data_IF_509699144977
#
_entry.id   IF_509699144977
#
_cell.length_a   1.000
_cell.length_b   1.000
_cell.length_c   1.000
_cell.angle_alpha   90.00
_cell.angle_beta   90.00
_cell.angle_gamma   90.00
#
_symmetry.space_group_name_H-M   'P 1'
#
loop_
_entity.id
_entity.type
_entity.pdbx_description
1 polymer ?
#
# COMPACT_ATOMS: atom_id res chain seq x y z
N UNK A 1 13.08 -0.28 45.17
CA UNK A 1 11.55 -0.37 44.67
C UNK A 1 12.00 0.32 43.62
N UNK A 2 12.39 -0.24 42.02
CA UNK A 2 12.36 0.74 40.87
C UNK A 2 10.92 0.82 40.97
N UNK A 3 10.34 1.82 40.76
CA UNK A 3 9.07 2.64 40.32
C UNK A 3 9.43 2.98 39.00
N UNK A 4 9.32 2.01 37.66
CA UNK A 4 9.40 2.52 36.39
C UNK A 4 7.97 3.12 35.87
N UNK A 5 8.21 4.42 35.57
CA UNK A 5 7.80 5.89 35.50
C UNK A 5 6.81 4.58 34.02
N UNK A 6 5.59 4.49 34.34
CA UNK A 6 4.77 4.22 33.13
C UNK A 6 4.34 5.05 31.74
N UNK A 7 5.59 5.64 30.96
CA UNK A 7 5.10 5.91 29.79
C UNK A 7 3.50 5.46 29.28
N UNK A 8 3.04 6.76 29.15
CA UNK A 8 1.76 6.57 28.84
C UNK A 8 1.29 7.09 27.39
N UNK A 9 1.09 6.29 26.85
CA UNK A 9 1.41 6.45 25.23
C UNK A 9 0.35 7.95 24.44
N UNK A 10 1.23 8.47 24.09
CA UNK A 10 0.27 9.88 23.24
C UNK A 10 -0.72 9.02 22.36
N UNK A 11 -2.24 9.88 22.63
CA UNK A 11 -2.98 9.67 21.92
C UNK A 11 -3.35 10.49 20.57
N UNK A 12 -3.39 9.95 18.91
CA UNK A 12 -3.62 10.32 17.85
C UNK A 12 -4.50 10.14 16.96
N UNK A 13 -5.43 10.20 16.16
CA UNK A 13 -5.79 9.95 15.20
C UNK A 13 -5.27 8.77 13.95
N UNK A 14 -5.17 8.01 14.24
CA UNK A 14 -4.47 7.01 13.03
C UNK A 14 -5.23 6.43 12.08
N UNK A 15 -6.92 6.62 12.00
CA UNK A 15 -7.58 5.89 11.14
C UNK A 15 -7.16 6.69 9.56
N UNK A 16 -7.48 5.29 8.48
CA UNK A 16 -7.43 5.71 7.09
C UNK A 16 -8.16 6.69 6.61
N UNK A 17 -8.99 7.56 5.95
CA UNK A 17 -10.27 7.68 5.39
C UNK A 17 -10.47 8.37 4.26
N UNK A 18 -10.51 8.95 3.42
CA UNK A 18 -10.08 8.45 1.40
C UNK A 18 -8.92 8.21 1.36
N UNK A 19 -9.20 7.85 0.03
CA UNK A 19 -7.59 7.63 -0.42
C UNK A 19 -6.39 8.61 -0.85
N UNK A 20 -5.63 8.32 -0.20
CA UNK A 20 -4.58 9.70 -0.79
C UNK A 20 -4.25 9.78 -1.99
N UNK A 21 -3.81 11.18 -2.47
CA UNK A 21 -3.09 11.26 -3.75
C UNK A 21 -2.19 10.34 -4.16
N UNK A 22 -1.68 9.39 -5.26
CA UNK A 22 -0.17 9.26 -5.21
C UNK A 22 0.81 9.85 -5.40
N UNK A 23 2.05 9.72 -4.98
CA UNK A 23 3.23 10.79 -4.73
C UNK A 23 4.00 10.24 -5.89
N UNK A 24 3.53 9.39 -7.12
CA UNK A 24 4.57 9.15 -8.21
C UNK A 24 4.03 10.42 -9.08
N UNK A 25 5.06 10.12 -10.41
CA UNK A 25 5.23 11.18 -11.37
C UNK A 25 4.11 10.91 -12.21
N UNK A 26 3.79 11.88 -12.58
CA UNK A 26 2.78 11.58 -13.98
C UNK A 26 3.63 10.53 -14.96
N UNK A 27 2.31 9.98 -15.58
CA UNK A 27 2.32 8.85 -16.92
C UNK A 27 2.43 8.89 -18.46
N UNK A 28 3.13 9.35 -19.55
CA UNK A 28 2.71 9.81 -20.48
C UNK A 28 1.46 8.40 -21.05
N UNK A 29 0.46 9.24 -21.86
CA UNK A 29 -0.64 8.86 -22.68
C UNK A 29 0.38 7.69 -23.55
N UNK A 30 -0.42 6.63 -23.93
CA UNK A 30 -0.17 5.12 -25.21
C UNK A 30 -0.76 5.04 -25.87
N UNK A 31 -0.59 4.70 -27.01
CA UNK A 31 -1.42 4.27 -28.21
C UNK A 31 -1.56 2.59 -27.83
N UNK A 32 -2.41 1.71 -27.93
CA UNK A 32 -3.08 1.01 -27.56
C UNK A 32 -4.13 0.41 -28.85
N UNK A 33 -3.99 -0.65 -29.86
CA UNK A 33 -4.49 -0.89 -30.82
C UNK A 33 -5.05 -0.11 -31.82
N UNK A 34 -4.01 1.04 -31.88
CA UNK A 34 -4.47 1.97 -32.74
C UNK A 34 -4.78 3.01 -31.91
N UNK A 35 -5.68 3.17 -30.64
CA UNK A 35 -6.16 4.08 -29.83
C UNK A 35 -5.82 4.81 -28.63
N UNK A 36 -5.31 6.23 -28.46
CA UNK A 36 -4.91 6.68 -27.43
C UNK A 36 -5.84 6.13 -26.11
N UNK A 37 -4.64 6.64 -25.36
CA UNK A 37 -5.12 5.91 -23.85
C UNK A 37 -3.97 6.12 -22.99
N UNK A 38 -4.56 7.00 -21.71
CA UNK A 38 -3.50 7.05 -20.90
C UNK A 38 -3.42 5.86 -19.81
N UNK A 39 -2.99 6.44 -19.00
CA UNK A 39 -2.17 5.68 -17.86
C UNK A 39 -2.01 6.10 -16.49
N UNK A 40 -2.74 5.28 -15.80
CA UNK A 40 -1.91 5.22 -14.05
C UNK A 40 -1.94 3.66 -13.51
N UNK A 41 -2.00 4.20 -12.31
CA UNK A 41 -1.21 3.25 -10.93
C UNK A 41 -2.32 2.25 -10.49
N UNK A 42 -2.18 1.29 -10.62
CA UNK A 42 -3.11 0.01 -10.40
C UNK A 42 -2.81 -0.49 -9.05
N UNK A 43 -3.72 -0.74 -8.08
CA UNK A 43 -3.85 -1.45 -7.02
C UNK A 43 -3.64 -2.90 -7.24
N UNK A 44 -2.99 -3.90 -7.14
CA UNK A 44 -3.02 -5.28 -6.91
C UNK A 44 -4.12 -5.62 -5.79
N UNK A 45 -3.96 -5.86 -4.72
CA UNK A 45 -4.57 -5.42 -3.47
C UNK A 45 -5.53 -4.37 -3.36
N UNK A 46 -7.10 -4.40 -3.56
CA UNK A 46 -7.06 -2.71 -3.51
C UNK A 46 -7.21 -2.14 -2.13
N UNK A 47 -6.81 -0.97 -2.24
CA UNK A 47 -7.05 0.06 -1.50
C UNK A 47 -7.98 -0.06 0.04
N UNK A 48 -8.80 -0.08 -0.67
CA UNK A 48 -9.94 -0.42 0.23
C UNK A 48 -10.03 -1.35 1.60
N UNK A 49 -8.91 -2.54 0.96
CA UNK A 49 -8.91 -3.67 1.75
C UNK A 49 -7.88 -3.14 2.60
N UNK A 50 -7.14 -2.55 2.26
CA UNK A 50 -5.75 -1.66 2.94
C UNK A 50 -5.75 -1.09 4.10
N UNK A 51 -6.78 0.19 3.59
CA UNK A 51 -7.44 0.76 4.69
C UNK A 51 -8.28 0.03 5.68
N UNK A 52 -9.28 -0.37 5.48
CA UNK A 52 -10.03 -1.84 6.18
C UNK A 52 -9.35 -2.38 7.17
N UNK A 53 -8.43 -2.95 6.62
CA UNK A 53 -6.98 -3.80 7.49
C UNK A 53 -6.58 -2.83 8.54
N UNK A 54 -5.91 -1.83 7.99
CA UNK A 54 -5.07 -1.14 9.02
C UNK A 54 -6.25 -0.14 9.54
N UNK A 55 -7.26 0.28 9.56
CA UNK A 55 -8.21 0.79 10.70
C UNK A 55 -8.97 -0.03 11.84
N UNK A 56 -8.91 -1.39 10.86
CA UNK A 56 -9.28 -2.58 12.37
C UNK A 56 -8.22 -3.17 13.07
N UNK A 57 -6.96 -2.83 12.47
CA UNK A 57 -6.12 -2.83 13.63
C UNK A 57 -5.47 -1.83 14.79
N UNK A 58 -5.76 -0.61 14.03
CA UNK A 58 -6.05 0.14 15.26
C UNK A 58 -7.30 0.64 16.10
N UNK A 59 -8.04 0.44 15.74
CA UNK A 59 -9.59 -0.03 16.23
C UNK A 59 -9.26 -1.33 17.39
N UNK A 60 -8.86 -2.59 17.11
CA UNK A 60 -8.50 -3.81 17.75
C UNK A 60 -7.10 -3.40 18.64
N UNK A 61 -6.47 -2.43 18.93
CA UNK A 61 -5.25 -2.09 19.44
C UNK A 61 -4.32 -3.34 18.82
N UNK A 62 -4.38 -4.31 18.09
CA UNK A 62 -3.98 -4.75 17.34
C UNK A 62 -2.17 -4.60 16.70
N UNK A 63 -2.21 -2.83 16.38
CA UNK A 63 -0.94 -2.51 16.06
C UNK A 63 0.41 -2.97 16.64
N UNK A 64 0.42 -3.90 17.72
CA UNK A 64 1.90 -4.11 18.19
C UNK A 64 2.01 -5.84 17.55
N UNK A 65 1.10 -6.07 16.62
CA UNK A 65 1.15 -7.00 15.48
C UNK A 65 1.99 -6.61 14.58
N UNK A 66 1.58 -5.39 13.92
CA UNK A 66 2.11 -5.33 12.86
C UNK A 66 3.86 -5.74 12.30
N UNK A 67 3.84 -6.80 11.59
CA UNK A 67 5.47 -7.20 11.30
C UNK A 67 5.46 -6.42 10.12
N UNK A 68 4.60 -5.65 9.58
CA UNK A 68 4.89 -5.01 8.68
C UNK A 68 5.52 -3.11 8.62
N UNK A 69 5.67 -2.60 9.47
CA UNK A 69 6.15 -1.74 10.23
C UNK A 69 7.16 -1.19 10.12
N UNK A 70 8.38 -2.34 10.65
CA UNK A 70 9.62 -1.98 10.92
C UNK A 70 10.03 -2.06 9.30
N UNK A 71 10.03 -2.97 8.42
CA UNK A 71 10.51 -2.57 7.03
C UNK A 71 9.78 -1.77 6.59
N UNK A 72 8.66 -1.48 6.62
CA UNK A 72 8.73 0.22 5.98
C UNK A 72 9.32 1.09 6.34
N UNK A 73 9.70 1.44 7.38
CA UNK A 73 10.65 2.36 8.44
C UNK A 73 11.73 1.78 7.61
N UNK A 74 12.30 1.12 7.67
CA UNK A 74 13.70 0.39 7.15
C UNK A 74 13.76 1.15 5.58
N UNK A 75 12.93 0.40 5.11
CA UNK A 75 12.70 0.91 3.33
C UNK A 75 12.70 2.24 2.92
N UNK A 76 11.90 3.42 3.75
CA UNK A 76 11.99 4.88 3.88
C UNK A 76 13.12 5.32 4.37
N UNK A 77 13.97 4.81 5.47
CA UNK A 77 15.12 4.83 6.06
C UNK A 77 16.56 5.40 4.80
N UNK A 78 16.63 3.55 4.16
CA UNK A 78 17.45 3.56 3.04
C UNK A 78 17.15 4.27 1.80
N UNK A 79 15.77 5.26 1.69
CA UNK A 79 15.76 5.91 0.83
C UNK A 79 14.94 5.10 -0.38
N UNK A 80 15.04 3.68 -0.44
CA UNK A 80 14.18 2.72 -1.39
C UNK A 80 13.16 3.39 -2.06
N UNK A 81 12.06 3.79 -0.70
CA UNK A 81 10.78 3.87 -1.35
C UNK A 81 10.61 5.60 -2.00
N UNK A 82 11.85 6.17 -0.98
CA UNK A 82 11.69 7.89 -1.65
C UNK A 82 11.73 7.99 -2.87
N UNK A 83 13.03 7.76 -3.19
CA UNK A 83 13.18 7.22 -4.69
C UNK A 83 12.30 6.94 -6.04
N UNK A 84 11.87 5.86 -5.45
CA UNK A 84 10.32 5.15 -6.32
C UNK A 84 9.28 6.13 -6.29
N UNK A 85 8.73 6.85 -5.46
CA UNK A 85 7.48 7.18 -5.40
C UNK A 85 7.60 8.90 -5.86
N UNK A 86 8.97 9.54 -5.42
CA UNK A 86 9.29 10.39 -6.44
C UNK A 86 10.93 10.51 -6.96
N UNK A 87 10.47 10.24 -8.22
CA UNK A 87 11.72 10.90 -9.05
C UNK A 87 12.11 12.15 -9.30
N UNK A 88 11.63 13.12 -8.68
CA UNK A 88 11.68 14.49 -8.62
C UNK A 88 12.16 15.81 -7.48
N UNK A 89 12.01 14.54 -6.33
CA UNK A 89 13.06 14.69 -5.41
C UNK A 89 12.12 15.75 -4.13
N UNK A 90 10.77 15.82 -4.52
CA UNK A 90 10.15 16.98 -3.78
C UNK A 90 9.92 16.52 -1.96
N UNK A 91 10.47 15.53 -1.32
CA UNK A 91 9.75 15.29 -0.12
C UNK A 91 11.58 15.60 0.45
N UNK A 92 11.66 16.31 1.64
CA UNK A 92 12.61 17.07 2.27
C UNK A 92 13.19 15.50 3.49
N UNK A 93 14.36 15.35 3.56
CA UNK A 93 14.93 14.44 4.56
C UNK A 93 13.81 14.71 5.82
N UNK A 94 13.96 16.01 6.00
CA UNK A 94 13.32 16.57 7.75
C UNK A 94 11.67 15.74 7.46
N UNK A 95 10.84 15.29 6.13
CA UNK A 95 9.64 15.28 6.38
C UNK A 95 9.83 13.31 6.63
N UNK A 96 10.57 12.98 5.88
CA UNK A 96 11.14 11.46 5.56
C UNK A 96 11.37 10.89 7.06
N UNK A 97 12.02 11.80 8.22
CA UNK A 97 12.90 11.48 9.18
C UNK A 97 11.28 11.83 9.95
N UNK A 98 10.25 12.57 9.76
CA UNK A 98 9.05 12.73 11.06
C UNK A 98 8.55 11.16 10.46
N UNK A 99 7.82 10.71 8.98
CA UNK A 99 7.20 9.66 8.79
C UNK A 99 8.52 8.10 9.51
N UNK A 100 9.45 7.91 9.70
CA UNK A 100 10.30 6.81 10.23
C UNK A 100 9.97 6.73 11.62
N UNK A 101 9.72 7.99 12.13
CA UNK A 101 9.48 8.36 13.55
C UNK A 101 8.30 8.27 14.43
N UNK A 102 7.18 8.58 13.39
CA UNK A 102 5.99 8.31 13.15
C UNK A 102 5.80 6.56 13.44
N UNK A 103 6.76 5.58 12.71
CA UNK A 103 6.20 4.53 12.14
C UNK A 103 7.15 3.55 13.66
N UNK A 104 8.15 4.26 13.65
CA UNK A 104 8.59 3.64 15.12
C UNK A 104 7.88 4.21 16.42
N UNK A 105 7.37 5.04 16.77
CA UNK A 105 6.73 5.33 17.69
C UNK A 105 5.28 4.55 17.76
N UNK A 106 4.44 4.70 16.70
CA UNK A 106 3.19 3.54 16.47
C UNK A 106 4.06 1.81 16.78
N UNK A 107 5.42 1.78 16.11
CA UNK A 107 5.54 0.45 16.44
C UNK A 107 5.94 -0.29 17.81
N UNK A 108 6.07 0.73 18.68
CA UNK A 108 6.94 0.60 19.75
C UNK A 108 5.51 0.90 20.78
N UNK A 109 4.25 1.04 20.35
CA UNK A 109 3.34 1.62 21.65
C UNK A 109 3.93 2.96 22.08
N UNK A 110 4.89 3.88 21.13
CA UNK A 110 4.62 4.69 22.65
C UNK A 110 3.41 5.90 21.29
N UNK A 111 2.82 5.68 20.61
CA UNK A 111 1.58 6.62 19.46
C UNK A 111 0.11 5.06 19.50
N UNK A 112 -0.47 5.89 20.10
CA UNK A 112 -1.79 4.92 19.63
C UNK A 112 -2.62 5.87 19.37
N UNK A 113 -4.25 4.98 19.17
CA UNK A 113 -5.02 5.78 18.18
C UNK A 113 -5.89 6.32 19.45
N UNK A 114 -6.63 7.61 18.99
CA UNK A 114 -7.88 7.93 19.76
C UNK A 114 -8.48 9.08 18.89
N UNK A 115 -9.78 8.49 18.82
CA UNK A 115 -10.40 8.58 16.97
C UNK A 115 -10.91 10.24 17.48
N UNK A 116 -11.05 11.16 18.64
CA UNK A 116 -11.11 12.46 18.73
C UNK A 116 -9.92 13.56 19.04
N UNK A 117 -8.55 12.46 18.24
CA UNK A 117 -7.51 13.60 18.45
C UNK A 117 -7.29 13.77 17.28
N UNK A 118 -5.76 14.57 17.19
CA UNK A 118 -5.18 15.55 16.10
C UNK A 118 -4.37 14.10 15.14
N UNK A 119 -4.17 14.56 13.98
CA UNK A 119 -3.28 13.51 12.96
C UNK A 119 -1.73 13.60 13.76
N UNK A 120 -0.43 13.11 13.99
CA UNK A 120 0.12 13.18 14.09
C UNK A 120 1.12 13.69 13.18
N UNK A 121 2.32 14.40 13.01
CA UNK A 121 3.16 15.16 11.99
C UNK A 121 3.37 13.82 10.92
N UNK A 122 4.32 14.06 9.91
CA UNK A 122 4.09 12.32 8.97
C UNK A 122 3.48 12.04 8.61
N UNK A 123 1.75 11.61 9.16
CA UNK A 123 0.71 10.89 9.08
C UNK A 123 0.78 11.29 7.77
N UNK A 124 0.35 12.38 7.05
CA UNK A 124 -0.31 12.24 5.49
C UNK A 124 1.10 11.79 4.53
N UNK A 125 2.12 11.48 4.90
CA UNK A 125 3.19 11.21 3.88
C UNK A 125 3.35 9.58 4.07
N UNK A 126 3.08 9.30 5.18
CA UNK A 126 2.81 7.66 6.09
C UNK A 126 1.79 7.15 5.25
N UNK A 127 0.88 7.42 5.33
CA UNK A 127 -0.91 7.49 4.46
C UNK A 127 -0.19 6.85 3.02
N UNK A 128 0.72 8.13 2.60
CA UNK A 128 0.59 8.03 1.02
C UNK A 128 1.29 7.35 0.86
N UNK A 129 2.47 6.80 1.60
CA UNK A 129 3.41 5.32 1.13
C UNK A 129 2.55 4.44 1.23
N UNK A 130 1.71 4.24 2.57
CA UNK A 130 1.35 2.89 3.07
C UNK A 130 0.06 2.84 1.69
N UNK A 131 -0.36 3.57 1.18
CA UNK A 131 -1.63 3.24 0.26
C UNK A 131 -1.08 3.32 -1.05
N UNK A 132 0.36 3.53 -1.23
CA UNK A 132 0.67 3.14 -2.46
C UNK A 132 2.12 2.43 -2.16
N UNK A 133 2.32 1.38 -1.60
CA UNK A 133 3.44 0.26 -1.44
C UNK A 133 3.88 -0.27 -3.38
N UNK A 134 5.34 0.15 -3.70
CA UNK A 134 5.41 -0.32 -5.01
C UNK A 134 5.26 -1.29 -5.21
N UNK A 135 5.39 -2.32 -4.29
CA UNK A 135 4.75 -3.96 -4.47
C UNK A 135 3.69 -4.54 -4.57
N UNK A 136 2.66 -3.25 -4.12
CA UNK A 136 1.60 -3.58 -4.13
C UNK A 136 0.86 -2.85 -5.53
N UNK A 137 1.53 -2.55 -6.62
CA UNK A 137 1.15 -1.46 -7.96
C UNK A 137 1.50 -2.27 -9.42
N UNK A 138 0.82 -2.23 -10.61
CA UNK A 138 1.19 -1.69 -11.49
C UNK A 138 0.74 -0.66 -12.39
N UNK A 139 1.29 -0.55 -13.46
CA UNK A 139 1.28 0.45 -14.60
C UNK A 139 0.15 0.28 -15.57
N UNK A 140 -1.34 0.48 -15.66
CA UNK A 140 -2.36 0.11 -16.72
C UNK A 140 -2.98 1.30 -17.37
N UNK A 141 -3.64 1.10 -18.48
CA UNK A 141 -4.91 1.97 -18.59
C UNK A 141 -5.88 2.51 -17.79
N UNK A 142 -6.44 3.96 -17.66
CA UNK A 142 -7.16 4.34 -16.80
C UNK A 142 -8.51 3.95 -16.94
N UNK A 143 -8.98 3.51 -17.83
CA UNK A 143 -10.49 3.03 -18.46
C UNK A 143 -10.68 1.54 -18.98
N UNK A 144 -9.78 0.78 -18.23
CA UNK A 144 -9.61 -0.52 -18.32
C UNK A 144 -10.92 -1.13 -18.47
N UNK A 145 -11.50 -2.45 -19.61
CA UNK A 145 -12.84 -2.86 -18.66
C UNK A 145 -12.48 -4.21 -18.07
N UNK A 146 -11.39 -4.51 -17.59
CA UNK A 146 -11.25 -5.75 -16.93
C UNK A 146 -10.97 -5.47 -15.80
N UNK A 147 -10.72 -4.02 -14.90
CA UNK A 147 -10.65 -3.82 -13.58
C UNK A 147 -11.53 -4.27 -12.77
N UNK A 148 -11.16 -5.25 -11.53
CA UNK A 148 -11.66 -6.20 -10.54
C UNK A 148 -12.49 -5.29 -9.72
N UNK A 149 -12.19 -4.06 -9.60
CA UNK A 149 -12.40 -3.02 -8.63
C UNK A 149 -12.32 -3.45 -7.21
N UNK A 150 -13.08 -3.93 -6.37
CA UNK A 150 -12.65 -3.81 -4.80
C UNK A 150 -11.90 -5.65 -4.72
N UNK A 151 -11.89 -6.30 -5.50
CA UNK A 151 -11.15 -7.51 -5.76
C UNK A 151 -9.98 -7.42 -6.29
N UNK A 152 -8.96 -8.60 -5.85
CA UNK A 152 -8.09 -8.75 -6.16
C UNK A 152 -7.70 -8.63 -8.02
N UNK A 153 -6.87 -7.83 -8.11
CA UNK A 153 -6.22 -7.46 -9.50
C UNK A 153 -5.64 -8.93 -10.53
N UNK A 154 -6.48 -9.64 -10.36
CA UNK A 154 -6.23 -11.26 -11.55
C UNK A 154 -5.10 -11.27 -12.69
N UNK A 155 -5.67 -9.90 -13.64
CA UNK A 155 -5.29 -9.83 -14.79
C UNK A 155 -3.99 -9.06 -14.49
N UNK A 156 -3.48 -7.93 -13.33
CA UNK A 156 -2.47 -7.69 -13.26
C UNK A 156 -1.32 -9.20 -13.47
N UNK A 157 -1.64 -10.14 -13.01
CA UNK A 157 -0.50 -11.32 -12.86
C UNK A 157 -0.57 -12.05 -14.38
N UNK A 158 -1.20 -11.76 -15.51
CA UNK A 158 -0.87 -11.77 -17.09
C UNK A 158 -0.18 -10.91 -17.31
N UNK A 159 0.34 -9.79 -17.15
CA UNK A 159 1.38 -9.12 -17.50
C UNK A 159 2.35 -9.32 -17.29
N UNK A 160 3.46 -8.93 -18.47
CA UNK A 160 5.09 -9.16 -18.43
C UNK A 160 5.39 -8.03 -17.02
N UNK A 161 6.53 -8.74 -16.46
CA UNK A 161 6.64 -8.71 -15.04
C UNK A 161 6.03 -9.12 -13.93
N UNK A 162 4.93 -9.76 -14.21
CA UNK A 162 4.20 -10.34 -13.17
C UNK A 162 4.77 -11.46 -12.77
N UNK A 163 5.95 -11.57 -11.40
CA UNK A 163 6.16 -12.95 -11.36
C UNK A 163 5.89 -13.53 -10.53
N UNK A 164 5.77 -14.91 -10.64
CA UNK A 164 5.04 -15.98 -10.14
C UNK A 164 5.25 -15.68 -8.03
N UNK A 165 6.38 -15.38 -8.03
CA UNK A 165 6.85 -15.28 -6.60
C UNK A 165 5.92 -13.83 -5.69
N UNK A 166 5.86 -12.76 -7.02
CA UNK A 166 4.61 -11.72 -6.89
C UNK A 166 3.26 -11.77 -6.85
N UNK A 167 2.86 -12.79 -7.53
CA UNK A 167 2.25 -13.25 -7.41
C UNK A 167 1.01 -13.59 -6.01
N UNK A 168 2.01 -15.10 -5.66
CA UNK A 168 2.08 -15.65 -4.53
C UNK A 168 2.17 -15.05 -3.25
N UNK A 169 2.74 -13.55 -3.50
CA UNK A 169 2.63 -12.54 -2.00
C UNK A 169 1.48 -12.08 -2.05
N UNK A 170 0.85 -11.18 -3.33
CA UNK A 170 -0.12 -10.46 -3.09
C UNK A 170 -0.88 -11.01 -2.65
N UNK A 171 -1.34 -12.79 -3.56
CA UNK A 171 -2.46 -13.33 -3.30
C UNK A 171 -2.49 -13.70 -1.84
N UNK A 172 -1.79 -14.36 -0.88
CA UNK A 172 -1.58 -14.42 0.26
C UNK A 172 -1.29 -13.07 1.04
N UNK A 173 -1.30 -12.21 0.83
CA UNK A 173 -1.71 -10.57 1.47
C UNK A 173 -2.96 -10.81 0.97
N UNK A 174 -3.69 -10.49 0.36
CA UNK A 174 -5.59 -10.34 -0.04
C UNK A 174 -6.04 -11.15 0.99
N UNK A 175 -5.53 -12.52 1.08
CA UNK A 175 -6.41 -13.77 1.77
C UNK A 175 -6.26 -13.92 3.23
N UNK A 176 -5.03 -13.48 3.84
CA UNK A 176 -5.06 -12.93 4.82
C UNK A 176 -5.61 -11.86 5.75
N UNK A 177 -5.44 -10.86 4.61
CA UNK A 177 -6.16 -9.72 5.13
C UNK A 177 -7.96 -9.80 5.64
N UNK A 178 -8.32 -10.46 4.13
CA UNK A 178 -9.45 -11.03 4.38
C UNK A 178 -10.12 -11.58 5.46
N UNK A 179 -9.50 -12.84 5.94
CA UNK A 179 -9.53 -13.63 6.73
C UNK A 179 -9.46 -12.98 7.99
N UNK A 180 -8.46 -11.69 8.27
CA UNK A 180 -8.96 -10.92 9.81
C UNK A 180 -9.79 -9.75 9.79
N UNK A 181 -10.05 -9.29 8.05
CA UNK A 181 -11.23 -8.61 8.01
C UNK A 181 -12.31 -9.08 8.60
N UNK A 182 -12.66 -10.66 8.16
CA UNK A 182 -13.59 -11.41 8.53
C UNK A 182 -14.02 -12.04 10.13
N UNK A 183 -12.21 -12.06 10.71
CA UNK A 183 -12.89 -12.00 12.11
C UNK A 183 -11.65 -11.63 13.31
N UNK A 184 -11.65 -10.98 14.06
CA UNK A 184 -10.72 -10.58 14.98
C UNK A 184 -10.05 -11.34 15.77
N UNK A 185 -8.86 -12.23 15.58
CA UNK A 185 -8.05 -12.94 16.91
C UNK A 185 -6.77 -12.07 16.29
N UNK A 186 -5.75 -12.00 17.08
CA UNK A 186 -4.73 -11.53 17.48
C UNK A 186 -3.57 -12.76 16.23
N UNK A 187 -3.88 -13.98 15.94
CA UNK A 187 -3.45 -15.26 15.33
C UNK A 187 -3.62 -14.27 13.84
N UNK A 188 -4.76 -14.04 13.42
CA UNK A 188 -5.32 -13.49 12.15
C UNK A 188 -4.76 -12.44 11.64
N UNK A 189 -4.39 -10.80 12.53
CA UNK A 189 -3.70 -9.72 12.71
C UNK A 189 -1.84 -10.34 12.22
N UNK A 190 -1.76 -11.70 13.07
CA UNK A 190 -0.12 -11.59 12.71
C UNK A 190 0.08 -12.01 11.34
N UNK A 191 -0.82 -13.15 10.74
CA UNK A 191 -0.46 -13.57 9.54
C UNK A 191 -1.22 -12.38 8.32
N UNK A 192 -1.79 -12.09 8.75
CA UNK A 192 -2.03 -10.33 7.97
C UNK A 192 -0.90 -9.67 7.62
N UNK A 193 -0.57 -8.95 8.68
CA UNK A 193 0.65 -8.55 8.93
C UNK A 193 2.25 -9.04 8.47
N UNK A 194 2.05 -10.24 8.61
CA UNK A 194 3.38 -11.12 7.72
C UNK A 194 3.29 -11.15 6.62
N UNK A 195 2.15 -11.31 5.62
CA UNK A 195 1.70 -11.14 3.89
C UNK A 195 2.25 -9.71 3.87
N UNK A 196 2.00 -8.82 4.24
CA UNK A 196 1.84 -7.38 4.29
C UNK A 196 3.85 -7.19 4.41
N UNK A 197 4.08 -7.79 4.78
CA UNK A 197 5.54 -7.42 5.95
C UNK A 197 6.03 -7.68 4.16
N UNK A 198 5.86 -8.88 3.43
CA UNK A 198 6.42 -9.42 2.27
C UNK A 198 6.15 -8.27 0.73
N UNK A 199 4.90 -7.93 1.16
CA UNK A 199 4.64 -6.58 0.38
C UNK A 199 5.69 -5.51 0.36
N UNK A 200 5.70 -5.05 1.68
CA UNK A 200 6.78 -3.90 1.95
C UNK A 200 8.12 -4.31 1.50
N UNK A 201 8.77 -5.27 1.74
CA UNK A 201 9.72 -6.02 1.27
C UNK A 201 10.07 -6.27 -0.22
N UNK A 202 9.01 -6.03 -1.09
CA UNK A 202 8.91 -6.60 -2.14
C UNK A 202 9.11 -4.49 -3.49
N UNK A 203 10.03 -3.81 -3.27
CA UNK A 203 9.80 -2.60 -3.66
C UNK A 203 9.13 -2.47 -5.11
N UNK A 204 9.47 -3.10 -5.95
CA UNK A 204 9.18 -3.31 -7.63
C UNK A 204 7.89 -3.09 -7.69
N UNK A 205 7.68 -1.84 -8.33
CA UNK A 205 6.14 -1.48 -9.33
C UNK A 205 6.59 -2.30 -10.29
N UNK A 206 5.42 -3.11 -10.97
CA UNK A 206 5.40 -3.76 -12.11
C UNK A 206 5.34 -2.01 -13.33
N UNK A 207 6.02 -2.05 -14.35
CA UNK A 207 6.47 -1.03 -15.48
C UNK A 207 4.68 -1.56 -16.02
N UNK A 208 4.65 -0.42 -16.97
CA UNK A 208 3.88 -0.66 -18.70
C UNK A 208 4.54 -1.93 -19.54
N UNK A 209 4.14 -2.45 -20.06
CA UNK A 209 4.08 -3.42 -21.06
C UNK A 209 3.20 -3.27 -22.66
N UNK A 210 3.13 -2.67 -23.77
CA UNK A 210 2.08 -2.21 -24.49
C UNK A 210 1.84 -3.59 -25.08
N UNK A 211 2.64 -4.85 -24.97
CA UNK A 211 2.71 -6.24 -25.28
C UNK A 211 1.61 -6.73 -24.74
N UNK A 212 1.15 -6.22 -23.62
CA UNK A 212 0.45 -6.97 -22.99
C UNK A 212 -1.15 -6.52 -22.93
N UNK A 213 -1.44 -5.42 -23.18
CA UNK A 213 -2.68 -4.59 -23.78
C UNK A 213 -3.29 -5.21 -24.75
N UNK A 214 -4.70 -4.92 -25.02
CA UNK A 214 -5.18 -5.18 -26.44
C UNK A 214 -6.49 -4.15 -25.94
N UNK A 215 -7.17 -3.53 -27.24
CA UNK A 215 -8.69 -3.01 -27.59
C UNK A 215 -9.34 -4.19 -28.09
N UNK A 216 -10.56 -4.64 -27.31
CA UNK A 216 -11.70 -5.57 -28.11
C UNK A 216 -12.38 -4.37 -28.54
N UNK A 217 -12.98 -4.73 -29.91
CA UNK A 217 -14.01 -3.95 -30.52
C UNK A 217 -15.22 -4.45 -29.79
N UNK A 218 -16.00 -2.96 -29.81
CA UNK A 218 -16.88 -2.84 -29.30
C UNK A 218 -16.98 -2.50 -27.55
N UNK A 219 -16.19 -2.79 -27.07
CA UNK A 219 -15.34 -2.73 -25.58
C UNK A 219 -15.03 -0.99 -25.27
N UNK A 220 -15.55 -0.61 -24.21
CA UNK A 220 -15.42 0.45 -23.23
C UNK A 220 -13.77 1.10 -23.13
N UNK A 221 -12.75 -0.07 -23.53
CA UNK A 221 -11.78 0.37 -22.94
C UNK A 221 -10.71 -0.94 -23.10
N UNK A 222 -9.40 -0.53 -23.37
CA UNK A 222 -8.37 -2.00 -22.69
C UNK A 222 -8.77 -2.74 -22.19
N UNK A 223 -7.87 -3.91 -22.18
CA UNK A 223 -7.18 -5.31 -21.42
C UNK A 223 -6.47 -5.69 -21.52
N UNK A 224 -6.23 -6.83 -20.78
CA UNK A 224 -5.09 -7.37 -20.40
C UNK A 224 -4.78 -9.12 -21.31
N UNK A 225 -4.43 -9.27 -22.24
CA UNK A 225 -4.50 -10.08 -23.14
C UNK A 225 -4.14 -11.44 -22.06
N UNK A 226 -5.49 -12.43 -23.03
CA UNK A 226 -5.20 -13.83 -22.41
C UNK A 226 -4.74 -14.30 -22.63
#
# INVERSE_FOLDING_TARGET
MYGGDVVVAEEYNLKLDDRPSHPFRGLEPVTISGRPSGLTYHHIVPYSKLRDFWNKLVENGDIKQCKFLPPLRDMIGEKTYVNILRPDGRRSDAEMQAVKELVSNIYMGKVSHGSSRLRPEGWDNLVGIYAWLPGNLFVGPTDRCDDPKDKIDDAAFRTKGARQVRRRILSESYEEILAYLKGTTARKSKFASEALYKVVRYPKLQDFDLRDWTWIDGEKGPQVKG
#
